data_IF_809327167096
#
_entry.id   IF_809327167096
#
_cell.length_a   1.000
_cell.length_b   1.000
_cell.length_c   1.000
_cell.angle_alpha   90.00
_cell.angle_beta   90.00
_cell.angle_gamma   90.00
#
_symmetry.space_group_name_H-M   'P 1'
#
loop_
_entity.id
_entity.type
_entity.pdbx_description
1 polymer ?
#
# COMPACT_ATOMS: atom_id res chain seq x y z
N UNK A 1 17.04 -4.38 11.77
CA UNK A 1 16.20 -3.43 11.27
C UNK A 1 14.44 -3.88 11.40
N UNK A 2 13.72 -3.37 12.19
CA UNK A 2 12.22 -3.75 12.14
C UNK A 2 11.61 -2.77 11.41
N UNK A 3 11.01 -2.90 10.40
CA UNK A 3 10.03 -1.99 9.28
C UNK A 3 8.41 -2.36 9.85
N UNK A 4 7.96 -1.36 9.94
CA UNK A 4 6.02 -0.63 9.80
C UNK A 4 5.70 -0.69 8.57
N UNK A 5 4.97 -1.94 7.67
CA UNK A 5 4.15 -1.87 7.19
C UNK A 5 2.86 -1.41 6.74
N UNK A 6 2.43 -0.12 6.25
CA UNK A 6 0.87 0.52 6.09
C UNK A 6 0.65 0.69 4.97
N UNK A 7 -0.72 0.19 4.84
CA UNK A 7 -1.56 0.58 3.83
C UNK A 7 -2.63 0.81 3.90
N UNK A 8 -3.81 1.17 2.15
CA UNK A 8 -5.36 1.36 2.79
C UNK A 8 -5.70 2.56 3.87
N UNK A 9 -5.18 3.82 4.52
CA UNK A 9 -5.23 4.29 5.30
C UNK A 9 -7.04 5.09 5.18
N UNK A 10 -7.09 5.55 4.48
CA UNK A 10 -8.61 6.21 3.91
C UNK A 10 -9.27 6.88 4.27
N UNK A 11 -8.27 7.97 4.77
CA UNK A 11 -8.98 8.87 5.75
C UNK A 11 -9.23 8.99 6.86
N UNK A 12 -9.00 7.50 7.53
CA UNK A 12 -9.40 6.80 8.64
C UNK A 12 -8.44 7.57 10.19
N UNK A 13 -8.37 8.68 10.45
CA UNK A 13 -7.26 9.15 11.36
C UNK A 13 -7.30 8.42 12.27
N UNK A 14 -8.66 8.36 13.18
CA UNK A 14 -8.22 7.20 14.51
C UNK A 14 -7.52 6.25 14.46
N UNK A 15 -8.24 5.68 13.32
CA UNK A 15 -7.07 4.53 13.45
C UNK A 15 -5.90 4.80 12.97
N UNK A 16 -5.28 5.59 12.36
CA UNK A 16 -3.69 5.68 11.75
C UNK A 16 -2.95 6.62 13.07
N UNK A 17 -3.68 7.45 13.76
CA UNK A 17 -3.25 7.65 15.46
C UNK A 17 -3.02 5.84 16.35
N UNK A 18 -3.98 5.10 16.45
CA UNK A 18 -3.72 3.68 17.09
C UNK A 18 -2.74 3.10 16.36
N UNK A 19 -2.67 2.88 14.71
CA UNK A 19 -1.10 2.22 13.93
C UNK A 19 0.10 2.89 14.70
N UNK A 20 0.09 4.42 14.54
CA UNK A 20 1.53 5.25 14.41
C UNK A 20 1.66 4.70 16.32
N UNK A 21 0.81 4.64 17.44
CA UNK A 21 1.31 4.29 18.60
C UNK A 21 1.44 3.56 18.91
N UNK A 22 1.17 2.11 17.82
CA UNK A 22 1.62 0.66 17.99
C UNK A 22 2.81 0.66 17.10
N UNK A 23 3.19 1.40 15.99
CA UNK A 23 4.57 1.53 15.65
C UNK A 23 5.46 1.60 16.96
N UNK A 24 5.16 2.94 17.23
CA UNK A 24 6.22 3.20 18.13
C UNK A 24 6.61 2.37 19.35
N UNK A 25 5.61 1.67 19.94
CA UNK A 25 5.75 0.64 20.90
C UNK A 25 6.51 -0.46 20.52
N UNK A 26 6.34 -0.79 19.65
CA UNK A 26 6.80 -2.10 18.76
C UNK A 26 8.39 -1.54 18.41
N UNK A 27 8.97 -0.12 18.85
CA UNK A 27 9.80 0.16 18.38
C UNK A 27 10.33 -0.14 16.84
N UNK A 28 9.54 0.45 15.74
CA UNK A 28 9.83 0.08 14.69
C UNK A 28 10.93 1.32 13.86
N UNK A 29 11.98 0.91 13.07
CA UNK A 29 12.95 1.59 12.90
C UNK A 29 12.90 2.58 11.86
N UNK A 30 11.49 2.19 11.15
CA UNK A 30 11.08 2.76 9.84
C UNK A 30 9.35 2.17 9.38
N UNK A 31 8.83 3.57 8.59
CA UNK A 31 7.53 3.14 7.80
C UNK A 31 7.69 3.30 6.69
N UNK A 32 6.69 1.75 5.91
CA UNK A 32 6.92 2.18 4.55
C UNK A 32 5.18 2.09 4.47
N UNK A 33 4.29 2.98 4.40
CA UNK A 33 2.91 3.02 3.37
C UNK A 33 3.11 2.81 1.84
N UNK A 34 1.96 1.91 1.93
CA UNK A 34 2.17 0.92 0.29
C UNK A 34 0.68 2.25 -0.53
N UNK A 35 0.07 3.44 0.06
CA UNK A 35 -0.48 4.27 -0.66
C UNK A 35 -2.21 4.40 0.25
N UNK A 36 -3.06 4.70 -0.91
CA UNK A 36 -4.40 5.25 -0.51
C UNK A 36 -4.67 5.63 0.93
N UNK A 37 -4.07 6.65 0.96
CA UNK A 37 -4.13 7.81 2.35
C UNK A 37 -5.25 8.29 2.44
N UNK A 38 -5.96 8.55 1.06
CA UNK A 38 -7.42 8.93 0.93
C UNK A 38 -8.63 8.14 0.53
N UNK A 39 -10.21 8.78 0.83
CA UNK A 39 -10.96 7.95 0.57
C UNK A 39 -11.92 7.61 1.74
N UNK A 40 -13.04 6.95 1.50
CA UNK A 40 -13.82 6.64 2.26
C UNK A 40 -14.36 7.26 3.99
N UNK A 41 -13.08 7.75 4.57
CA UNK A 41 -12.92 8.25 5.93
C UNK A 41 -12.96 9.52 5.83
N UNK A 42 -13.34 10.73 6.90
CA UNK A 42 -13.91 11.97 7.23
C UNK A 42 -12.16 12.61 6.87
N UNK A 43 -10.84 12.17 6.80
CA UNK A 43 -9.74 12.93 7.76
C UNK A 43 -9.00 12.99 6.46
N UNK A 44 -8.95 13.04 5.06
CA UNK A 44 -7.90 12.35 4.04
C UNK A 44 -6.86 13.97 3.94
N UNK A 45 -6.70 14.65 4.07
CA UNK A 45 -5.64 15.74 4.21
C UNK A 45 -5.21 15.29 5.67
N UNK A 46 -5.84 15.27 6.53
CA UNK A 46 -4.91 14.62 8.11
C UNK A 46 -3.92 13.61 8.33
N UNK A 47 -4.56 12.64 7.57
CA UNK A 47 -4.06 11.14 7.47
C UNK A 47 -2.83 11.46 6.33
N UNK A 48 -2.97 12.29 4.97
CA UNK A 48 -1.95 12.55 4.28
C UNK A 48 -0.81 13.33 4.72
N UNK A 49 -0.76 14.10 5.68
CA UNK A 49 0.23 15.25 6.07
C UNK A 49 0.46 14.29 7.41
N UNK A 50 -0.13 13.31 8.15
CA UNK A 50 0.10 12.65 9.55
C UNK A 50 1.58 11.73 9.12
N UNK A 51 0.87 10.75 8.05
CA UNK A 51 1.85 9.81 7.36
C UNK A 51 2.69 9.91 6.91
N UNK A 52 2.97 11.33 5.57
CA UNK A 52 3.87 11.84 5.55
C UNK A 52 5.31 12.10 5.96
N UNK A 53 4.64 12.40 7.34
CA UNK A 53 5.89 13.30 8.49
C UNK A 53 6.13 12.08 9.25
N UNK A 54 5.80 10.75 9.39
CA UNK A 54 6.21 9.36 10.28
C UNK A 54 6.48 8.70 9.03
N UNK A 55 6.43 8.34 7.77
CA UNK A 55 7.01 7.54 6.64
C UNK A 55 8.14 7.86 6.11
N UNK A 56 9.31 6.65 5.98
CA UNK A 56 10.25 6.95 5.13
C UNK A 56 10.32 6.87 3.59
N UNK A 57 8.79 6.72 3.24
CA UNK A 57 8.33 6.52 2.11
C UNK A 57 6.61 6.46 2.49
N UNK A 58 6.00 7.14 1.69
CA UNK A 58 4.31 7.03 1.00
C UNK A 58 4.22 6.98 -0.48
N UNK A 59 4.11 5.15 -0.61
CA UNK A 59 3.14 5.26 -2.30
C UNK A 59 2.34 5.77 -2.61
N UNK A 60 1.94 5.96 -3.95
CA UNK A 60 0.38 6.13 -4.29
C UNK A 60 -0.41 5.15 -4.73
N UNK A 61 -1.47 4.94 -3.89
CA UNK A 61 -2.52 4.02 -4.40
C UNK A 61 -3.73 4.80 -5.36
N UNK A 62 -4.54 3.64 -5.68
CA UNK A 62 -5.42 3.98 -6.92
C UNK A 62 -6.26 5.13 -6.22
N UNK A 63 -7.05 5.28 -5.05
CA UNK A 63 -8.08 6.47 -4.70
C UNK A 63 -6.89 7.82 -4.11
N UNK A 64 -5.54 7.56 -3.86
CA UNK A 64 -4.73 9.01 -4.10
C UNK A 64 -4.86 9.37 -5.68
N UNK A 65 -4.87 8.59 -6.90
CA UNK A 65 -4.42 8.67 -8.04
C UNK A 65 -5.92 9.54 -8.77
N UNK A 66 -7.37 8.98 -7.60
CA UNK A 66 -8.66 9.28 -8.53
C UNK A 66 -9.00 10.70 -7.93
N UNK A 67 -8.26 10.70 -6.87
CA UNK A 67 -8.59 11.97 -6.00
C UNK A 67 -7.87 13.14 -6.97
N UNK A 68 -6.62 13.06 -7.13
CA UNK A 68 -5.81 13.39 -8.09
C UNK A 68 -6.27 13.83 -9.40
N UNK A 69 -7.39 13.24 -10.14
CA UNK A 69 -8.21 13.01 -11.58
C UNK A 69 -6.72 12.25 -12.65
N UNK A 70 -5.52 11.47 -11.99
CA UNK A 70 -5.02 11.00 -13.02
C UNK A 70 -5.33 9.19 -12.97
N UNK A 71 -6.36 8.76 -12.61
CA UNK A 71 -6.82 7.66 -13.31
C UNK A 71 -8.16 7.61 -13.43
N UNK A 72 -9.07 6.89 -14.19
CA UNK A 72 -10.18 6.94 -14.20
C UNK A 72 -11.00 5.96 -12.57
N UNK A 73 -11.86 6.67 -12.26
CA UNK A 73 -12.65 6.33 -11.10
C UNK A 73 -13.56 5.57 -11.86
N UNK A 74 -13.81 5.24 -13.01
CA UNK A 74 -15.24 4.85 -13.47
C UNK A 74 -15.88 2.93 -13.36
N UNK A 75 -14.36 2.81 -12.63
CA UNK A 75 -14.85 1.52 -12.25
C UNK A 75 -14.67 1.34 -11.28
N UNK A 76 -14.30 2.26 -10.11
CA UNK A 76 -14.53 2.26 -8.45
C UNK A 76 -16.17 2.37 -8.25
N UNK A 77 -16.41 1.26 -7.25
CA UNK A 77 -17.93 1.07 -6.48
C UNK A 77 -18.08 2.67 -6.34
N UNK A 78 -19.51 2.63 -6.14
CA UNK A 78 -20.38 3.77 -5.83
C UNK A 78 -19.70 4.69 -4.86
N UNK A 79 -19.43 3.96 -3.71
CA UNK A 79 -18.65 4.25 -2.13
C UNK A 79 -17.50 4.88 -2.55
N UNK A 80 -16.68 4.16 -2.96
CA UNK A 80 -15.42 4.80 -3.30
C UNK A 80 -15.40 6.10 -4.35
N UNK A 81 -16.42 6.52 -5.23
CA UNK A 81 -16.38 7.51 -6.08
C UNK A 81 -17.37 8.77 -5.56
N UNK A 82 -18.15 8.42 -4.26
CA UNK A 82 -18.94 9.25 -3.62
C UNK A 82 -17.74 10.10 -2.65
N UNK A 83 -16.89 8.94 -1.87
CA UNK A 83 -16.18 9.18 -0.94
C UNK A 83 -14.70 10.59 -1.62
N UNK A 84 -14.30 9.78 -2.67
CA UNK A 84 -13.12 11.20 -3.58
C UNK A 84 -14.04 12.46 -3.35
N UNK A 85 -14.93 12.35 -3.88
CA UNK A 85 -15.44 13.43 -4.29
C UNK A 85 -15.97 14.48 -3.08
N UNK A 86 -15.81 13.82 -1.90
CA UNK A 86 -16.34 14.62 -0.41
C UNK A 86 -15.34 14.56 0.15
N UNK A 87 -14.27 13.69 -0.07
CA UNK A 87 -12.43 14.32 0.28
C UNK A 87 -11.75 15.37 -1.07
N UNK A 88 -12.13 15.79 -2.30
CA UNK A 88 -11.48 16.37 -2.72
C UNK A 88 -11.24 17.80 -1.96
N UNK A 89 -13.00 18.70 -1.54
CA UNK A 89 -13.03 19.71 -0.96
C UNK A 89 -11.73 20.06 0.60
N UNK A 90 -11.78 18.64 0.86
CA UNK A 90 -11.53 18.66 2.32
C UNK A 90 -9.65 18.81 1.61
N UNK A 91 -9.27 18.88 1.18
CA UNK A 91 -7.70 18.17 0.90
C UNK A 91 -7.32 19.93 0.71
N UNK A 92 -5.73 20.39 1.81
CA UNK A 92 -5.26 21.45 1.46
C UNK A 92 -4.24 21.45 0.67
N UNK A 93 -3.42 22.50 -0.21
CA UNK A 93 -2.82 22.80 -1.11
C UNK A 93 -1.20 21.40 -0.66
N UNK A 94 -0.97 21.75 0.76
CA UNK A 94 0.42 20.78 1.12
C UNK A 94 -0.15 19.46 1.14
N UNK A 95 -0.63 18.75 1.31
CA UNK A 95 -1.29 17.64 1.49
C UNK A 95 -1.83 17.15 -0.07
N UNK A 96 -2.26 17.57 -1.52
CA UNK A 96 -2.01 17.31 -2.67
C UNK A 96 -0.66 17.63 -3.28
N UNK A 97 -0.17 18.35 -2.80
CA UNK A 97 1.80 18.06 -3.05
C UNK A 97 2.26 17.06 -2.86
N UNK A 98 1.79 16.71 -1.56
CA UNK A 98 2.71 15.31 -1.27
C UNK A 98 2.08 14.03 -1.44
N UNK A 99 0.77 14.05 -2.14
CA UNK A 99 0.38 12.86 -2.98
C UNK A 99 0.93 13.32 -4.73
N UNK A 100 0.88 14.02 -4.78
CA UNK A 100 1.25 14.22 -6.22
C UNK A 100 2.87 13.57 -6.69
N UNK A 101 3.42 13.96 -5.06
CA UNK A 101 5.16 12.91 -5.35
C UNK A 101 4.99 11.95 -5.05
N UNK A 102 4.38 11.20 -4.31
CA UNK A 102 3.84 9.91 -4.10
C UNK A 102 4.53 9.14 -5.50
N UNK A 103 5.62 8.45 -5.42
CA UNK A 103 6.12 7.37 -6.12
C UNK A 103 4.95 5.69 -6.24
N UNK A 104 5.25 5.33 -7.64
CA UNK A 104 4.13 4.30 -7.18
C UNK A 104 4.69 3.16 -6.83
N UNK A 105 5.65 2.75 -6.65
CA UNK A 105 6.90 1.85 -6.39
C UNK A 105 8.26 2.27 -5.99
N UNK A 106 8.83 1.42 -4.76
CA UNK A 106 9.55 1.99 -3.94
C UNK A 106 10.76 0.53 -3.75
N UNK A 107 11.86 0.65 -3.88
CA UNK A 107 12.68 -0.64 -3.28
C UNK A 107 14.21 0.14 -3.21
N UNK A 108 14.31 -0.81 -2.06
CA UNK A 108 16.10 -1.42 -1.66
C UNK A 108 16.72 -2.56 -2.33
N UNK A 109 17.45 -3.06 -1.36
CA UNK A 109 18.42 -4.38 -1.66
C UNK A 109 17.45 -5.48 -1.41
N UNK A 110 16.52 -5.85 -0.42
CA UNK A 110 15.59 -7.32 0.17
C UNK A 110 14.24 -6.48 0.21
N UNK A 111 14.05 -5.25 -0.65
CA UNK A 111 12.07 -4.86 -0.29
C UNK A 111 11.78 -3.94 -1.41
N UNK A 112 10.69 -4.76 -2.22
CA UNK A 112 9.59 -3.77 -3.53
C UNK A 112 8.52 -3.75 -2.57
N UNK A 113 8.31 -2.52 -3.21
CA UNK A 113 7.02 -2.20 -2.75
C UNK A 113 5.94 -1.54 -3.70
N UNK A 114 4.86 -1.84 -3.77
CA UNK A 114 3.82 -1.32 -4.42
C UNK A 114 2.42 -1.04 -4.11
N UNK A 115 1.60 -0.45 -4.20
CA UNK A 115 0.49 -0.19 -4.23
C UNK A 115 -0.26 -1.58 -4.72
N UNK A 116 -0.81 -2.39 -5.89
CA UNK A 116 -1.15 -2.59 -6.34
C UNK A 116 -0.02 -4.05 -6.64
N UNK A 117 -0.17 -4.29 -8.13
CA UNK A 117 0.89 -5.13 -8.82
C UNK A 117 2.10 -4.57 -9.15
N UNK A 118 3.20 -5.45 -9.03
CA UNK A 118 4.63 -5.23 -9.35
C UNK A 118 4.83 -5.15 -11.07
N UNK A 119 4.14 -6.21 -11.55
CA UNK A 119 4.12 -6.05 -13.43
C UNK A 119 3.39 -4.32 -14.02
N UNK A 120 1.89 -4.10 -13.90
CA UNK A 120 1.63 -2.90 -13.72
C UNK A 120 1.05 -2.01 -12.99
N UNK A 121 1.86 -1.58 -11.86
CA UNK A 121 1.09 -0.76 -10.87
C UNK A 121 -0.34 0.19 -11.48
N UNK A 122 0.03 0.59 -12.61
CA UNK A 122 -1.05 1.59 -12.86
C UNK A 122 -2.72 0.89 -12.83
N UNK A 123 -2.50 -0.20 -13.62
CA UNK A 123 -3.51 -0.89 -13.95
C UNK A 123 -4.33 -1.25 -12.59
N UNK A 124 -3.75 -0.95 -11.57
CA UNK A 124 -4.67 -1.29 -10.12
C UNK A 124 -5.34 -2.98 -10.26
N UNK A 125 -4.36 -3.57 -10.79
CA UNK A 125 -5.00 -4.81 -10.55
C UNK A 125 -4.99 -5.55 -9.04
N UNK A 126 -6.02 -6.53 -8.50
CA UNK A 126 -6.60 -7.34 -7.51
C UNK A 126 -4.97 -8.28 -7.35
N UNK A 127 -4.60 -9.09 -6.08
CA UNK A 127 -3.91 -10.07 -6.44
C UNK A 127 -4.92 -10.91 -5.29
N UNK A 128 -5.85 -11.83 -5.41
CA UNK A 128 -6.77 -12.55 -4.85
C UNK A 128 -6.33 -13.73 -4.74
N UNK A 129 -5.49 -14.35 -5.90
CA UNK A 129 -5.20 -15.82 -5.77
C UNK A 129 -3.95 -16.12 -5.97
N UNK A 130 -3.20 -17.22 -6.24
CA UNK A 130 -1.66 -17.68 -6.31
C UNK A 130 -1.39 -17.58 -8.24
N UNK A 131 -2.75 -17.20 -8.42
CA UNK A 131 -2.71 -17.55 -10.09
C UNK A 131 -1.95 -16.02 -10.44
N UNK A 132 -2.85 -14.93 -9.67
CA UNK A 132 -2.40 -13.38 -10.39
C UNK A 132 -1.24 -13.16 -9.54
N UNK A 133 -0.41 -13.56 -8.72
CA UNK A 133 0.94 -13.69 -7.86
C UNK A 133 2.05 -14.17 -8.99
N UNK A 134 1.52 -15.78 -9.51
CA UNK A 134 2.39 -16.26 -10.40
C UNK A 134 3.00 -15.46 -11.57
N UNK A 135 2.56 -14.49 -12.20
CA UNK A 135 2.85 -13.81 -13.43
C UNK A 135 3.53 -12.37 -13.13
N UNK A 136 3.45 -12.22 -11.28
CA UNK A 136 4.19 -10.99 -10.92
C UNK A 136 6.01 -11.04 -10.31
N UNK A 137 6.35 -12.54 -10.26
CA UNK A 137 7.33 -12.78 -9.77
C UNK A 137 8.72 -12.48 -10.58
N UNK A 138 8.51 -12.41 -11.73
CA UNK A 138 9.90 -11.66 -12.68
C UNK A 138 9.69 -9.72 -12.59
N UNK A 139 8.40 -9.28 -12.42
CA UNK A 139 8.30 -7.67 -12.14
C UNK A 139 9.56 -7.16 -10.88
N UNK A 140 9.84 -8.11 -9.80
CA UNK A 140 10.97 -7.39 -9.08
C UNK A 140 11.68 -8.51 -9.07
N UNK A 141 13.03 -8.31 -8.55
CA UNK A 141 14.22 -8.86 -8.15
C UNK A 141 14.55 -8.96 -6.41
N UNK A 142 14.03 -8.19 -5.95
CA UNK A 142 14.12 -8.51 -4.69
C UNK A 142 13.41 -9.39 -4.01
N UNK A 143 14.02 -10.44 -2.18
CA UNK A 143 13.19 -11.75 -2.04
C UNK A 143 12.02 -11.37 -0.95
N UNK A 144 11.39 -10.01 -0.57
CA UNK A 144 9.92 -9.28 -0.26
C UNK A 144 9.36 -7.94 -1.35
N UNK A 145 7.69 -8.64 -1.59
CA UNK A 145 7.47 -7.91 -2.41
C UNK A 145 6.44 -7.35 -1.17
N UNK A 146 5.77 -5.68 -0.59
CA UNK A 146 4.65 -5.81 -0.05
C UNK A 146 3.65 -5.43 -0.90
N UNK A 147 2.60 -5.24 -1.19
CA UNK A 147 1.42 -4.68 -1.65
C UNK A 147 0.30 -4.39 -0.64
N UNK A 148 -0.69 -3.63 -0.83
CA UNK A 148 -2.11 -3.41 -0.58
C UNK A 148 -3.13 -3.93 -1.04
N UNK A 149 -3.92 -2.73 -0.98
CA UNK A 149 -5.34 -3.01 -2.66
C UNK A 149 -6.43 -3.60 -2.13
N UNK A 150 -6.14 -4.63 -2.02
CA UNK A 150 -6.95 -5.99 -1.38
C UNK A 150 -8.09 -5.88 -0.50
N UNK A 151 -7.19 -5.24 0.65
CA UNK A 151 -7.94 -4.91 1.44
C UNK A 151 -7.92 -6.58 2.35
N UNK A 152 -7.19 -7.72 2.06
CA UNK A 152 -6.94 -8.88 2.84
C UNK A 152 -5.54 -9.14 3.05
N UNK A 153 -5.09 -10.09 4.25
CA UNK A 153 -4.46 -10.20 4.79
C UNK A 153 -3.77 -11.38 4.01
N UNK A 154 -2.47 -11.81 3.34
CA UNK A 154 -2.17 -12.61 2.74
C UNK A 154 -0.42 -12.81 2.75
N UNK A 155 0.07 -13.96 2.19
CA UNK A 155 1.26 -14.28 2.28
C UNK A 155 1.51 -15.29 1.03
N UNK A 156 2.17 -15.30 -0.02
CA UNK A 156 2.32 -15.72 -1.09
C UNK A 156 3.58 -16.09 -1.16
N UNK A 157 4.73 -17.35 -1.17
CA UNK A 157 6.17 -17.65 -1.47
C UNK A 157 6.02 -18.64 -2.65
N UNK A 158 7.11 -18.09 -3.02
CA UNK A 158 7.72 -18.80 -4.49
C UNK A 158 9.00 -20.08 -3.87
N UNK A 159 8.62 -21.49 -3.51
CA UNK A 159 9.47 -22.61 -3.27
C UNK A 159 10.74 -22.28 -4.36
N UNK A 160 11.96 -23.19 -3.74
CA UNK A 160 13.02 -23.71 -4.48
C UNK A 160 12.82 -24.21 -5.60
N UNK A 161 11.25 -24.86 -6.09
CA UNK A 161 11.04 -25.47 -7.15
C UNK A 161 10.49 -24.77 -7.57
N UNK A 162 10.17 -23.33 -7.71
CA UNK A 162 9.33 -22.28 -8.63
C UNK A 162 7.35 -22.27 -8.21
N UNK A 163 7.71 -23.06 -7.46
CA UNK A 163 6.17 -23.38 -7.09
C UNK A 163 5.50 -22.40 -6.08
N UNK A 164 4.19 -22.04 -6.66
CA UNK A 164 3.35 -20.71 -5.59
C UNK A 164 3.03 -21.62 -4.79
N UNK A 165 3.09 -20.98 -3.30
CA UNK A 165 2.18 -21.39 -2.08
C UNK A 165 1.59 -20.35 -1.71
N UNK A 166 0.38 -20.09 -0.85
CA UNK A 166 -0.02 -19.60 -0.24
C UNK A 166 0.25 -19.77 1.12
N UNK A 167 0.62 -19.05 2.21
CA UNK A 167 0.88 -19.06 3.81
C UNK A 167 -0.52 -18.28 4.21
N UNK A 168 -0.46 -18.49 5.51
CA UNK A 168 -1.16 -17.71 6.69
C UNK A 168 -0.54 -16.69 7.22
N UNK A 169 -0.23 -15.54 7.37
CA UNK A 169 0.39 -14.43 7.67
C UNK A 169 0.71 -14.47 9.06
N UNK A 170 0.15 -15.59 10.02
CA UNK A 170 0.90 -15.60 11.51
C UNK A 170 2.35 -16.10 11.50
N UNK A 171 3.21 -15.42 11.90
CA UNK A 171 4.68 -15.63 12.49
C UNK A 171 5.16 -15.98 11.04
N UNK A 172 5.16 -15.54 9.61
CA UNK A 172 5.93 -16.19 9.02
C UNK A 172 7.41 -15.80 8.88
N UNK A 173 8.06 -16.77 8.80
CA UNK A 173 9.82 -16.57 8.71
C UNK A 173 9.74 -16.44 7.20
N UNK A 174 9.95 -15.46 6.36
CA UNK A 174 11.02 -15.40 5.29
C UNK A 174 12.30 -15.84 5.59
N UNK A 175 12.68 -16.82 5.42
CA UNK A 175 14.15 -17.59 4.79
C UNK A 175 15.02 -17.68 3.51
N UNK A 176 15.23 -17.14 2.78
CA UNK A 176 15.83 -17.59 1.69
C UNK A 176 14.94 -17.87 0.38
N UNK A 177 13.72 -17.21 0.13
CA UNK A 177 12.09 -17.58 -0.59
C UNK A 177 12.31 -16.01 -1.00
N UNK A 178 11.82 -15.78 -2.21
CA UNK A 178 10.78 -14.84 -2.89
C UNK A 178 9.13 -14.52 -2.05
N UNK A 179 9.27 -13.75 -1.88
CA UNK A 179 7.63 -13.60 -1.15
C UNK A 179 6.77 -12.43 -1.50
N UNK A 180 5.68 -12.46 -1.42
CA UNK A 180 5.01 -11.43 -1.62
C UNK A 180 3.94 -11.39 -0.86
N UNK A 181 3.49 -10.30 0.24
CA UNK A 181 2.80 -10.02 1.20
C UNK A 181 1.94 -8.88 1.57
#
# INVERSE_FOLDING_TARGET
MRQAILSDIHGNLEALHQVLRRVELEKCDRILCLGDCVGYGPFPSECVELINRNSAVVLAGNHDYGLLGRTSTELFNEFARRALRLSAPLMTESSLEQLRNSPLTWQDAEVFCVHATPLDPEAWQYLLSIYDVDIQWNAFSQNLCFFGHTHRPMAICQTAQRHTVQRTADDLLLRDRKSVV
#
